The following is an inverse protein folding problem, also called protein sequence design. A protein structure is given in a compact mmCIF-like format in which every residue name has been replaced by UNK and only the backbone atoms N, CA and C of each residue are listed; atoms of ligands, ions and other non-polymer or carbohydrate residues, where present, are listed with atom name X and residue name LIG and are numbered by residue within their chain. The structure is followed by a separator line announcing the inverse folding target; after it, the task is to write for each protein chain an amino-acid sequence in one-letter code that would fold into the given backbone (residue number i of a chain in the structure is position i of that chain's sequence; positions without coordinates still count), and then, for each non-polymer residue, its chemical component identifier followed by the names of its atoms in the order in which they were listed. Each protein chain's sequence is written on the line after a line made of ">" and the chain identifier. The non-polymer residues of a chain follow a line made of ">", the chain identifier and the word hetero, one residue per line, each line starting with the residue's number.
data_IF_510421185024
#
_entry.id   IF_510421185024
#
_cell.length_a   1.000
_cell.length_b   1.000
_cell.length_c   1.000
_cell.angle_alpha   90.00
_cell.angle_beta   90.00
_cell.angle_gamma   90.00
#
_symmetry.space_group_name_H-M   'P 1'
#
loop_
_entity.id
_entity.type
_entity.pdbx_description
1 polymer ?
#
# COMPACT_ATOMS: atom_id res chain seq x y z
N UNK A 1 -42.80 -37.01 1.46
CA UNK A 1 -41.58 -37.88 2.11
C UNK A 1 -40.58 -38.41 1.66
N UNK A 2 -39.48 -38.44 1.44
CA UNK A 2 -38.50 -39.14 0.11
C UNK A 2 -38.70 -38.27 -0.99
N UNK A 3 -37.50 -37.29 -1.10
CA UNK A 3 -36.57 -37.13 -2.30
C UNK A 3 -35.91 -38.52 -3.35
N UNK A 4 -36.26 -39.09 -4.35
CA UNK A 4 -35.21 -39.92 -4.37
C UNK A 4 -34.06 -39.22 -5.64
N UNK A 5 -32.78 -39.43 -5.33
CA UNK A 5 -31.63 -39.24 -6.69
C UNK A 5 -32.27 -39.73 -7.74
N UNK A 6 -31.21 -39.05 -9.06
CA UNK A 6 -31.32 -39.39 -10.65
C UNK A 6 -30.57 -38.69 -10.77
N UNK A 7 -29.48 -38.95 -12.12
CA UNK A 7 -27.80 -38.95 -11.62
C UNK A 7 -27.25 -37.32 -12.47
N UNK A 8 -25.67 -37.40 -12.05
CA UNK A 8 -24.64 -36.39 -12.54
C UNK A 8 -24.31 -36.85 -13.87
N UNK A 9 -24.52 -36.00 -14.89
CA UNK A 9 -24.22 -36.05 -16.53
C UNK A 9 -23.38 -35.05 -16.71
N UNK A 10 -22.04 -35.47 -16.36
CA UNK A 10 -20.83 -34.93 -17.13
C UNK A 10 -20.80 -34.35 -17.70
N UNK A 11 -20.85 -32.71 -17.73
CA UNK A 11 -20.47 -32.16 -19.40
C UNK A 11 -19.14 -31.51 -19.58
N UNK A 12 -17.82 -31.96 -20.02
CA UNK A 12 -16.91 -31.43 -20.33
C UNK A 12 -17.00 -30.06 -21.08
N UNK A 13 -16.82 -29.05 -20.59
CA UNK A 13 -15.91 -27.94 -21.61
C UNK A 13 -15.08 -27.19 -20.95
N UNK A 14 -14.27 -27.57 -22.09
CA UNK A 14 -12.74 -26.58 -21.41
C UNK A 14 -12.67 -25.06 -21.91
N UNK A 15 -13.22 -24.57 -20.96
CA UNK A 15 -12.61 -23.19 -20.40
C UNK A 15 -11.26 -22.56 -20.00
N UNK A 16 -11.34 -21.95 -20.54
CA UNK A 16 -10.09 -21.11 -20.28
C UNK A 16 -9.48 -20.56 -18.93
N UNK A 17 -8.95 -20.68 -18.28
CA UNK A 17 -8.97 -19.52 -16.68
C UNK A 17 -8.47 -19.03 -17.09
N UNK A 18 -9.08 -17.87 -17.31
CA UNK A 18 -8.80 -16.53 -17.14
C UNK A 18 -8.91 -16.48 -15.57
N UNK A 19 -7.62 -15.70 -15.33
CA UNK A 19 -7.59 -14.75 -13.99
C UNK A 19 -8.34 -14.14 -13.50
N UNK A 20 -9.64 -14.13 -13.42
CA UNK A 20 -10.40 -13.54 -12.61
C UNK A 20 -10.36 -14.36 -11.00
N UNK A 21 -9.33 -13.14 -10.55
CA UNK A 21 -8.76 -13.72 -8.90
C UNK A 21 -10.26 -12.46 -8.80
N UNK A 22 -10.76 -13.35 -8.05
CA UNK A 22 -11.78 -12.98 -6.86
C UNK A 22 -11.31 -11.83 -6.72
N UNK A 23 -12.01 -10.76 -6.73
CA UNK A 23 -12.02 -9.34 -5.67
C UNK A 23 -12.46 -10.20 -4.39
N UNK A 24 -11.71 -11.01 -3.23
CA UNK A 24 -11.93 -11.78 -2.42
C UNK A 24 -12.48 -10.16 -0.96
N UNK A 25 -13.87 -11.05 -0.36
CA UNK A 25 -14.66 -9.65 -0.19
C UNK A 25 -13.58 -8.64 0.81
N UNK A 26 -13.95 -7.22 0.23
CA UNK A 26 -14.22 -6.20 0.40
C UNK A 26 -13.88 -6.60 2.61
N UNK A 27 -12.59 -6.47 2.52
CA UNK A 27 -12.72 -6.50 4.32
C UNK A 27 -12.64 -5.06 5.20
N UNK A 28 -13.43 -5.18 6.32
CA UNK A 28 -13.57 -4.02 7.17
C UNK A 28 -12.55 -4.11 8.20
N UNK A 29 -11.40 -2.60 8.22
CA UNK A 29 -10.36 -2.08 9.11
C UNK A 29 -11.04 -1.71 10.23
N UNK A 30 -10.60 -1.54 11.44
CA UNK A 30 -10.52 -0.87 12.73
C UNK A 30 -9.76 0.33 12.59
N UNK A 31 -10.21 1.52 12.14
CA UNK A 31 -9.07 2.85 13.04
C UNK A 31 -9.64 3.62 13.72
N UNK A 32 -8.55 2.98 14.93
CA UNK A 32 -8.61 3.71 16.56
C UNK A 32 -7.43 5.22 16.50
N UNK A 33 -8.78 6.04 16.76
CA UNK A 33 -8.19 7.36 16.94
C UNK A 33 -8.41 8.11 18.21
N UNK A 34 -7.41 9.30 18.37
CA UNK A 34 -7.83 9.97 19.92
C UNK A 34 -9.64 10.38 19.78
N UNK A 35 -10.20 11.45 18.84
CA UNK A 35 -11.42 11.70 18.28
C UNK A 35 -11.91 11.58 17.18
N UNK A 36 -13.01 10.81 16.94
CA UNK A 36 -13.82 10.19 15.74
C UNK A 36 -14.53 11.43 15.76
N UNK A 37 -14.99 12.25 16.00
CA UNK A 37 -15.68 13.29 15.47
C UNK A 37 -14.88 14.50 15.08
N UNK A 38 -13.96 15.03 15.10
CA UNK A 38 -13.43 15.87 14.55
C UNK A 38 -11.24 15.21 14.58
N UNK A 39 -11.23 15.00 13.21
CA UNK A 39 -10.28 13.67 12.68
C UNK A 39 -9.32 15.05 12.55
N UNK A 40 -7.55 15.04 13.20
CA UNK A 40 -6.26 15.89 12.42
C UNK A 40 -6.43 15.41 10.95
N UNK A 41 -5.17 16.53 10.08
CA UNK A 41 -5.02 15.85 9.04
C UNK A 41 -4.04 14.21 8.93
N UNK A 42 -3.26 14.09 9.91
CA UNK A 42 -2.94 12.42 9.59
C UNK A 42 -4.01 11.96 9.80
N UNK A 43 -5.05 11.43 10.93
CA UNK A 43 -5.99 10.71 11.00
C UNK A 43 -6.93 10.60 9.50
N UNK A 44 -7.47 12.03 9.08
CA UNK A 44 -8.09 11.66 7.85
C UNK A 44 -7.23 11.26 6.62
N UNK A 45 -5.80 11.63 6.58
CA UNK A 45 -4.76 11.32 5.51
C UNK A 45 -4.98 9.58 5.45
N UNK A 46 -4.68 8.73 6.56
CA UNK A 46 -5.10 7.57 7.18
C UNK A 46 -6.50 6.86 6.74
N UNK A 47 -7.52 7.75 7.08
CA UNK A 47 -8.82 7.57 7.06
C UNK A 47 -8.81 7.58 4.95
N UNK A 48 -8.82 8.25 4.43
CA UNK A 48 -8.98 8.58 2.91
C UNK A 48 -7.77 7.56 2.34
N UNK A 49 -6.54 7.07 2.64
CA UNK A 49 -5.80 6.32 1.96
C UNK A 49 -6.49 4.86 2.34
N UNK A 50 -6.53 4.48 3.19
CA UNK A 50 -7.50 3.10 3.37
C UNK A 50 -9.22 2.86 2.66
N UNK A 51 -9.60 4.20 3.18
CA UNK A 51 -10.39 3.97 1.95
C UNK A 51 -10.64 4.13 0.17
N UNK A 52 -10.05 4.74 -0.13
CA UNK A 52 -9.48 5.37 -1.73
C UNK A 52 -8.39 4.58 -2.48
N UNK A 53 -7.27 4.35 -1.68
CA UNK A 53 -6.03 3.45 -2.24
C UNK A 53 -6.51 2.11 -1.87
N UNK A 54 -6.71 1.47 -0.77
CA UNK A 54 -7.27 0.13 -0.24
C UNK A 54 -8.07 -0.55 -0.93
N UNK A 55 -9.53 0.54 -0.68
CA UNK A 55 -10.73 0.53 -0.79
C UNK A 55 -11.52 -0.38 0.15
N UNK A 56 -11.18 -0.37 1.70
CA UNK A 56 -11.79 -0.50 2.33
C UNK A 56 -12.60 -0.18 3.23
N UNK A 57 -14.17 -0.74 3.66
CA UNK A 57 -14.91 -0.34 4.97
C UNK A 57 -14.09 0.53 6.10
N UNK A 58 -13.68 1.45 6.71
CA UNK A 58 -13.04 1.64 7.15
C UNK A 58 -14.29 2.30 8.71
N UNK A 59 -14.02 1.40 9.59
CA UNK A 59 -14.68 1.87 11.28
C UNK A 59 -13.96 2.40 12.11
N UNK A 60 -14.52 3.69 11.72
CA UNK A 60 -13.69 4.71 12.88
C UNK A 60 -14.30 5.14 14.21
N UNK A 61 -13.60 4.52 15.13
CA UNK A 61 -13.71 4.81 16.45
C UNK A 61 -12.47 5.73 17.53
N UNK A 62 -13.52 6.25 18.73
CA UNK A 62 -12.63 6.87 19.86
C UNK A 62 -12.09 5.29 20.68
N UNK A 63 -10.43 6.00 20.79
CA UNK A 63 -10.01 5.05 21.45
C UNK A 63 -10.45 5.31 23.02
N UNK A 64 -11.28 6.08 23.41
CA UNK A 64 -11.83 6.06 25.10
C UNK A 64 -12.63 4.70 24.90
N UNK A 65 -13.61 5.24 23.75
CA UNK A 65 -14.96 4.33 23.87
C UNK A 65 -14.53 2.57 23.19
N UNK A 66 -13.83 2.03 22.42
CA UNK A 66 -13.10 1.30 21.81
C UNK A 66 -13.02 0.02 22.97
N UNK A 67 -13.43 -0.86 22.44
CA UNK A 67 -13.03 -2.36 23.39
C UNK A 67 -12.31 -3.36 22.38
N UNK A 68 -11.93 -4.76 22.62
CA UNK A 68 -11.07 -5.82 22.05
C UNK A 68 -12.25 -6.28 21.12
N UNK A 69 -13.75 -6.81 21.51
CA UNK A 69 -14.45 -7.29 20.63
C UNK A 69 -14.63 -6.60 19.41
N UNK A 70 -14.48 -5.62 19.23
CA UNK A 70 -14.76 -4.15 17.66
C UNK A 70 -13.48 -4.80 16.55
N UNK A 71 -11.98 -5.90 17.04
CA UNK A 71 -11.76 -6.23 16.08
C UNK A 71 -11.63 -7.40 15.43
N UNK A 72 -12.70 -7.56 16.04
CA UNK A 72 -13.58 -9.18 15.96
C UNK A 72 -14.04 -9.16 14.17
N UNK A 73 -13.79 -9.84 12.98
CA UNK A 73 -13.59 -10.19 11.64
C UNK A 73 -13.42 -9.08 10.91
N UNK A 74 -12.11 -8.25 11.54
CA UNK A 74 -11.49 -6.85 10.84
C UNK A 74 -10.11 -7.55 10.17
N UNK A 75 -9.90 -6.89 9.21
CA UNK A 75 -8.91 -7.18 8.46
C UNK A 75 -7.72 -7.21 9.34
N UNK A 76 -7.28 -5.52 9.87
CA UNK A 76 -6.55 -5.55 10.69
C UNK A 76 -7.14 -4.20 11.60
N UNK A 77 -6.33 -4.19 12.75
CA UNK A 77 -6.24 -2.73 13.43
C UNK A 77 -5.79 -1.87 13.46
N UNK A 78 -5.61 -0.31 12.98
CA UNK A 78 -5.02 0.60 12.73
C UNK A 78 -4.92 1.63 14.20
N UNK A 79 -3.75 1.69 14.92
CA UNK A 79 -4.18 2.21 15.73
C UNK A 79 -3.24 3.80 15.84
N UNK A 80 -3.82 5.17 15.91
CA UNK A 80 -2.88 6.25 15.22
C UNK A 80 -2.25 6.57 16.75
N UNK A 81 -1.66 7.94 16.12
CA UNK A 81 -0.77 8.31 17.25
C UNK A 81 -1.46 9.29 17.83
N UNK A 82 -3.00 9.70 17.62
CA UNK A 82 -3.50 10.44 18.31
C UNK A 82 -4.09 10.00 19.67
N UNK A 83 -4.21 8.53 20.03
CA UNK A 83 -4.72 7.96 21.19
C UNK A 83 -3.75 7.85 22.48
N UNK A 84 -4.54 7.85 23.17
CA UNK A 84 -3.71 7.85 24.33
C UNK A 84 -3.10 6.43 24.99
N UNK A 85 -2.15 6.66 24.96
CA UNK A 85 -0.89 5.65 25.20
C UNK A 85 -1.35 4.43 26.79
N UNK A 86 -1.61 5.15 27.58
CA UNK A 86 -2.12 4.44 28.43
C UNK A 86 -3.98 3.46 28.42
N UNK A 87 -4.21 3.97 27.42
CA UNK A 87 -5.33 3.23 27.02
C UNK A 87 -5.37 1.70 25.89
N UNK A 88 -4.79 1.86 25.56
CA UNK A 88 -4.64 1.07 24.03
C UNK A 88 -3.97 -0.59 24.55
N UNK A 89 -3.39 -0.40 25.45
CA UNK A 89 -3.09 -2.12 25.42
C UNK A 89 -3.44 -2.89 25.77
N UNK A 90 -4.48 -2.93 26.84
CA UNK A 90 -5.34 -4.14 27.45
C UNK A 90 -6.64 -3.91 26.30
N UNK A 91 -6.89 -3.42 25.32
CA UNK A 91 -7.70 -3.17 24.41
C UNK A 91 -7.14 -4.14 23.01
N UNK A 92 -6.43 -3.73 22.80
CA UNK A 92 -5.51 -3.52 21.29
C UNK A 92 -4.11 -4.88 21.48
N UNK A 93 -3.76 -5.35 22.43
CA UNK A 93 -2.06 -5.88 22.46
C UNK A 93 -2.84 -6.95 22.01
N UNK A 94 -4.28 -7.89 22.93
CA UNK A 94 -4.19 -9.30 22.43
C UNK A 94 -5.59 -9.81 21.45
N UNK A 95 -5.38 -8.88 20.52
CA UNK A 95 -6.79 -9.08 19.85
C UNK A 95 -6.27 -10.01 18.58
N UNK A 96 -6.91 -10.98 18.09
CA UNK A 96 -6.13 -12.21 17.24
C UNK A 96 -6.63 -11.59 16.07
N UNK A 97 -6.37 -10.51 15.52
CA UNK A 97 -5.95 -9.63 13.67
C UNK A 97 -4.39 -8.75 14.39
N UNK A 98 -4.24 -8.59 12.97
CA UNK A 98 -3.13 -7.99 12.84
C UNK A 98 -3.45 -6.37 13.44
N UNK A 99 -2.31 -5.95 14.29
CA UNK A 99 -2.53 -4.34 14.48
C UNK A 99 -0.87 -4.03 13.75
N UNK A 100 -1.31 -2.31 13.27
CA UNK A 100 -0.44 -1.44 12.69
C UNK A 100 -0.28 -0.25 14.03
N UNK A 101 0.44 -0.01 14.54
CA UNK A 101 0.37 1.25 15.41
C UNK A 101 1.45 2.05 15.22
N UNK A 102 1.03 3.59 15.14
CA UNK A 102 2.10 4.41 15.25
C UNK A 102 2.47 5.52 16.63
N UNK A 103 1.73 5.43 17.65
CA UNK A 103 1.89 5.91 18.74
C UNK A 103 2.98 5.31 19.78
N UNK A 104 3.83 6.62 19.65
CA UNK A 104 5.14 5.93 19.76
C UNK A 104 4.99 5.31 21.93
N UNK A 105 4.50 6.30 22.49
CA UNK A 105 4.49 6.12 23.60
C UNK A 105 3.54 4.53 24.16
N UNK A 106 3.17 3.73 23.44
CA UNK A 106 2.07 3.09 23.60
C UNK A 106 3.21 1.44 23.40
N UNK A 107 4.50 1.88 22.93
CA UNK A 107 4.99 0.77 22.41
C UNK A 107 5.67 -0.59 23.29
N UNK A 108 5.84 0.08 24.68
CA UNK A 108 6.15 -0.69 25.88
C UNK A 108 4.90 -1.61 26.45
N UNK A 109 3.34 -0.80 26.38
CA UNK A 109 2.71 -1.56 27.11
C UNK A 109 1.84 -2.39 26.13
N UNK A 110 2.10 -2.01 24.56
CA UNK A 110 2.05 -3.26 23.72
C UNK A 110 3.22 -4.02 23.82
N UNK A 111 4.16 -3.83 24.35
CA UNK A 111 5.17 -5.18 24.28
C UNK A 111 6.57 -5.30 23.59
N UNK A 112 6.17 -4.24 23.15
CA UNK A 112 6.57 -4.59 21.47
C UNK A 112 8.61 -4.10 21.57
N UNK A 113 8.67 -3.09 22.55
CA UNK A 113 9.83 -2.82 22.81
C UNK A 113 10.73 -3.09 24.25
N UNK A 114 11.89 -3.08 24.27
CA UNK A 114 12.34 -3.37 25.82
C UNK A 114 12.08 -2.27 26.29
N UNK A 115 11.97 -2.15 27.73
CA UNK A 115 11.62 -1.43 28.91
C UNK A 115 12.92 -0.56 29.27
N UNK A 116 14.11 0.36 28.52
CA UNK A 116 14.85 0.88 28.74
C UNK A 116 14.41 2.03 29.14
N UNK A 117 14.73 2.66 30.65
CA UNK A 117 14.43 4.18 30.78
C UNK A 117 15.48 5.33 30.09
N UNK A 118 16.28 4.96 29.07
CA UNK A 118 16.86 5.98 28.28
C UNK A 118 16.30 6.16 27.20
N UNK A 119 15.55 5.37 26.34
CA UNK A 119 15.21 5.37 25.15
C UNK A 119 13.70 5.34 25.02
N UNK A 120 13.05 5.52 25.88
CA UNK A 120 11.50 5.65 26.48
C UNK A 120 10.82 6.88 25.63
N UNK A 121 11.57 7.61 25.61
CA UNK A 121 11.39 9.32 25.11
C UNK A 121 12.11 9.99 24.54
N UNK A 122 12.79 9.51 23.48
CA UNK A 122 13.77 10.16 22.80
C UNK A 122 12.42 10.34 21.49
N UNK A 123 11.81 11.19 21.42
CA UNK A 123 11.17 11.83 20.16
C UNK A 123 12.59 12.70 19.17
N UNK A 124 12.94 11.98 18.63
CA UNK A 124 13.66 12.37 17.36
C UNK A 124 12.80 13.08 16.08
N UNK A 125 13.25 14.63 15.70
CA UNK A 125 12.88 15.09 14.68
C UNK A 125 13.61 14.31 13.41
N UNK A 126 12.79 13.53 12.64
CA UNK A 126 13.86 13.35 11.29
C UNK A 126 13.03 13.36 9.69
N UNK A 127 13.52 13.36 8.71
CA UNK A 127 12.86 13.29 7.41
C UNK A 127 13.33 12.35 6.86
N UNK A 128 14.22 11.84 7.20
CA UNK A 128 15.08 10.42 6.20
C UNK A 128 15.03 9.05 7.22
N UNK A 129 14.86 8.05 6.56
CA UNK A 129 14.98 6.91 7.01
C UNK A 129 16.42 5.69 5.83
N UNK A 130 17.43 5.56 6.99
CA UNK A 130 17.91 4.19 6.25
C UNK A 130 17.09 2.96 6.53
N UNK A 131 16.85 2.36 5.20
CA UNK A 131 16.69 0.68 5.22
C UNK A 131 17.68 -0.15 5.39
N UNK A 132 17.62 -1.14 6.52
CA UNK A 132 18.59 -1.72 7.30
C UNK A 132 18.23 -3.27 6.79
N UNK A 133 17.17 -3.70 6.46
CA UNK A 133 16.71 -5.29 5.33
C UNK A 133 15.67 -4.95 4.42
N UNK A 134 16.47 -4.47 3.13
CA UNK A 134 16.23 -4.00 1.63
C UNK A 134 15.24 -5.72 1.43
N UNK A 135 15.73 -6.75 1.77
CA UNK A 135 15.12 -8.29 1.64
C UNK A 135 13.52 -8.19 2.34
N UNK A 136 13.34 -7.50 2.73
CA UNK A 136 11.88 -7.60 3.93
C UNK A 136 10.79 -7.21 2.78
N UNK A 137 9.84 -7.63 2.90
CA UNK A 137 9.02 -7.39 2.55
C UNK A 137 8.39 -5.68 2.52
N UNK A 138 8.47 -5.26 4.04
CA UNK A 138 8.31 -3.70 4.67
C UNK A 138 9.26 -2.79 3.84
N UNK A 139 10.46 -3.27 3.51
CA UNK A 139 11.34 -2.34 2.70
C UNK A 139 10.63 -1.73 1.61
N UNK A 140 9.71 -2.48 1.28
CA UNK A 140 8.83 -1.65 0.09
C UNK A 140 9.85 -1.89 -1.44
N UNK A 141 10.88 -2.32 -1.99
CA UNK A 141 11.94 -2.44 -2.50
C UNK A 141 12.79 -1.08 -2.36
N UNK A 142 12.31 -0.47 -1.45
CA UNK A 142 13.92 0.37 -1.26
C UNK A 142 15.01 0.06 -0.61
N UNK A 143 16.23 0.57 -0.85
CA UNK A 143 17.35 0.58 -0.47
C UNK A 143 17.85 1.90 0.24
N UNK A 144 19.04 1.87 1.35
CA UNK A 144 19.67 2.91 1.39
C UNK A 144 19.17 3.89 2.42
N UNK A 145 19.66 5.28 2.00
CA UNK A 145 18.96 6.03 3.00
C UNK A 145 17.67 6.97 2.15
N UNK A 146 16.48 6.78 2.52
CA UNK A 146 15.36 7.00 1.54
C UNK A 146 14.54 8.68 2.13
N UNK A 147 13.91 9.52 1.99
CA UNK A 147 13.42 10.97 2.50
C UNK A 147 11.88 10.58 2.51
N UNK A 148 11.57 10.13 3.73
CA UNK A 148 10.25 9.84 3.91
C UNK A 148 8.81 11.38 4.72
N UNK A 149 9.93 12.35 4.62
CA UNK A 149 8.65 13.46 4.72
C UNK A 149 9.49 14.79 3.94
N UNK A 150 9.08 15.49 3.15
CA UNK A 150 9.27 16.82 2.52
C UNK A 150 9.37 17.78 2.97
N UNK A 151 8.44 18.10 4.25
CA UNK A 151 8.13 19.78 4.41
C UNK A 151 8.01 19.40 5.92
N UNK A 152 8.06 18.43 6.51
CA UNK A 152 7.30 18.28 8.02
C UNK A 152 8.42 17.26 8.99
N UNK A 153 9.63 17.59 9.57
CA UNK A 153 10.40 16.48 10.49
C UNK A 153 9.36 15.95 11.26
N UNK A 154 9.38 14.85 11.42
CA UNK A 154 8.31 13.62 12.01
C UNK A 154 9.12 13.23 13.54
N UNK A 155 7.92 13.62 14.49
CA UNK A 155 8.58 14.01 15.80
C UNK A 155 7.85 12.52 16.06
N UNK A 156 8.71 11.55 16.55
CA UNK A 156 8.36 9.92 16.74
C UNK A 156 9.41 9.14 17.55
N UNK A 157 9.17 8.22 18.59
CA UNK A 157 9.65 7.41 19.24
C UNK A 157 10.19 6.22 18.38
N UNK A 158 11.01 5.89 18.82
CA UNK A 158 11.97 4.33 18.27
C UNK A 158 11.70 3.37 18.81
N UNK A 159 12.02 2.36 18.47
CA UNK A 159 11.62 0.91 19.40
C UNK A 159 12.87 0.21 19.73
N UNK A 160 12.93 -0.58 20.38
CA UNK A 160 13.95 -1.87 20.61
C UNK A 160 13.38 -3.24 20.43
N UNK A 161 13.13 -3.64 19.59
CA UNK A 161 12.62 -5.08 19.71
C UNK A 161 13.55 -5.84 20.19
N UNK A 162 13.23 -7.04 20.94
CA UNK A 162 13.67 -8.62 21.11
C UNK A 162 14.23 -8.88 19.66
N UNK A 163 15.39 -9.83 19.79
CA UNK A 163 15.56 -10.86 18.80
C UNK A 163 14.74 -11.77 18.05
N UNK A 164 13.20 -11.53 18.41
CA UNK A 164 12.13 -12.36 17.76
C UNK A 164 11.50 -11.23 16.67
N UNK A 165 11.82 -9.88 16.86
CA UNK A 165 11.30 -8.82 16.42
C UNK A 165 12.38 -8.57 14.81
N UNK A 166 11.98 -7.79 13.76
CA UNK A 166 12.58 -7.46 12.96
C UNK A 166 12.22 -6.03 12.68
N UNK A 167 13.19 -5.61 12.69
CA UNK A 167 14.22 -4.01 12.22
C UNK A 167 14.36 -3.85 10.94
N UNK A 168 13.54 -3.03 10.27
CA UNK A 168 13.28 -2.39 9.01
C UNK A 168 14.22 -1.45 8.75
N UNK A 169 13.98 -0.27 9.20
CA UNK A 169 14.55 0.72 9.39
C UNK A 169 15.02 1.70 10.49
N UNK A 170 15.81 2.57 10.57
CA UNK A 170 16.27 3.26 11.20
C UNK A 170 15.82 4.99 10.94
N UNK A 171 16.21 5.93 11.60
CA UNK A 171 16.04 7.07 11.42
C UNK A 171 17.65 7.48 10.87
N UNK A 172 17.82 8.10 10.39
CA UNK A 172 19.13 9.42 9.97
C UNK A 172 19.09 10.73 11.22
N UNK A 173 20.08 10.47 11.65
CA UNK A 173 20.73 11.76 12.59
C UNK A 173 20.83 12.94 11.80
N UNK A 174 20.40 13.92 11.79
CA UNK A 174 20.83 15.11 11.12
C UNK A 174 22.26 16.02 11.86
N UNK A 175 22.63 15.44 13.33
CA UNK A 175 23.29 15.80 13.96
C UNK A 175 24.86 14.80 14.56
N UNK A 176 26.13 14.65 14.41
CA UNK A 176 27.01 13.20 14.54
C UNK A 176 27.30 13.14 15.83
N UNK A 177 26.10 13.46 16.89
CA UNK A 177 26.36 13.49 17.98
C UNK A 177 25.88 12.12 18.88
N UNK A 178 26.29 10.91 18.78
CA UNK A 178 26.15 9.42 19.32
C UNK A 178 24.29 9.76 19.22
N UNK A 179 23.71 9.92 18.55
CA UNK A 179 22.61 9.58 18.68
C UNK A 179 22.16 7.79 18.65
N UNK A 180 21.54 6.81 19.59
CA UNK A 180 21.51 5.61 19.33
C UNK A 180 20.16 5.50 18.55
N UNK A 181 20.07 5.34 17.33
CA UNK A 181 19.49 5.18 16.17
C UNK A 181 18.95 3.35 16.55
N UNK A 182 17.70 3.03 17.10
CA UNK A 182 17.00 2.27 16.99
C UNK A 182 15.92 2.13 15.82
N UNK A 183 14.98 1.09 15.71
CA UNK A 183 14.15 0.89 14.92
C UNK A 183 12.91 1.88 14.77
N UNK A 184 12.86 2.74 13.62
CA UNK A 184 11.93 3.23 13.06
C UNK A 184 10.73 2.87 12.64
N UNK A 185 11.00 1.00 12.48
CA UNK A 185 9.70 0.58 11.74
C UNK A 185 10.46 -0.43 12.31
N UNK A 186 9.82 -1.59 12.31
CA UNK A 186 10.01 -2.75 12.76
C UNK A 186 8.85 -3.81 13.28
N UNK A 187 8.77 -4.75 12.83
CA UNK A 187 7.46 -5.79 13.15
C UNK A 187 8.11 -7.59 13.82
N UNK A 188 6.82 -7.77 14.32
CA UNK A 188 7.00 -9.58 15.13
C UNK A 188 6.20 -9.76 14.16
N UNK A 189 6.46 -11.32 13.80
CA UNK A 189 5.11 -12.19 12.83
C UNK A 189 4.28 -12.41 14.35
N UNK A 190 3.31 -13.50 13.69
CA UNK A 190 2.85 -13.96 14.35
C UNK A 190 3.09 -15.04 15.43
N UNK A 191 3.34 -15.20 16.45
CA UNK A 191 2.88 -16.18 17.49
C UNK A 191 4.32 -16.24 17.81
N UNK A 192 5.51 -14.64 17.64
CA UNK A 192 6.19 -14.71 18.04
C UNK A 192 6.39 -14.01 19.46
N UNK A 193 7.50 -14.12 20.11
CA UNK A 193 8.04 -13.31 21.47
C UNK A 193 7.87 -11.72 21.76
N UNK A 194 7.19 -11.02 22.16
CA UNK A 194 7.33 -9.89 21.87
C UNK A 194 8.42 -9.65 23.29
N UNK A 195 8.56 -8.11 23.02
CA UNK A 195 9.91 -8.04 24.35
C UNK A 195 9.49 -7.98 25.61
N UNK A 196 8.20 -8.04 26.15
CA UNK A 196 8.25 -7.86 27.68
C UNK A 196 7.65 -9.68 27.51
N UNK A 197 7.75 -10.45 26.56
CA UNK A 197 7.75 -12.06 26.68
C UNK A 197 6.34 -12.77 26.69
N UNK A 198 5.40 -12.10 26.31
CA UNK A 198 4.17 -12.49 25.41
C UNK A 198 4.22 -12.80 24.41
N UNK A 199 3.00 -13.16 24.12
CA UNK A 199 3.00 -13.96 22.47
C UNK A 199 1.76 -13.42 21.45
N UNK A 200 2.85 -12.78 20.42
CA UNK A 200 1.78 -11.96 19.10
C UNK A 200 0.70 -13.13 18.63
N UNK A 201 -0.54 -12.30 19.36
CA UNK A 201 -1.59 -13.21 18.79
C UNK A 201 -1.88 -12.92 17.21
N UNK A 202 -1.00 -12.33 16.44
CA UNK A 202 -1.28 -12.14 15.22
C UNK A 202 -0.04 -10.89 14.66
N UNK A 203 0.21 -10.74 13.57
CA UNK A 203 1.26 -9.68 13.92
C UNK A 203 1.18 -8.43 14.03
N UNK A 204 2.60 -8.04 14.51
CA UNK A 204 2.38 -6.79 14.94
C UNK A 204 3.36 -6.07 14.53
N UNK A 205 3.06 -4.51 13.58
CA UNK A 205 3.61 -3.38 13.49
C UNK A 205 3.65 -2.20 14.17
N UNK A 206 5.25 -1.77 14.26
CA UNK A 206 4.90 -0.19 14.17
C UNK A 206 5.72 0.91 13.50
N UNK A 207 5.09 1.98 13.44
CA UNK A 207 6.08 2.83 12.53
C UNK A 207 6.06 3.93 13.11
N UNK A 208 7.16 4.88 12.88
CA UNK A 208 7.38 5.86 13.46
C UNK A 208 6.61 7.08 13.08
N UNK A 209 5.48 6.99 12.54
CA UNK A 209 4.73 7.85 11.97
C UNK A 209 4.07 9.32 13.23
N UNK A 210 3.89 10.09 12.96
CA UNK A 210 3.47 10.89 14.32
C UNK A 210 2.21 11.81 13.91
N UNK A 211 1.48 12.12 14.40
CA UNK A 211 -0.19 12.62 14.62
C UNK A 211 -0.61 13.23 13.15
N UNK A 212 0.38 14.09 12.20
CA UNK A 212 0.43 14.80 10.83
C UNK A 212 0.84 13.83 9.93
N UNK A 213 2.34 12.95 10.59
CA UNK A 213 3.22 12.38 9.48
C UNK A 213 2.52 11.57 8.23
N UNK A 214 1.62 11.01 8.19
CA UNK A 214 0.97 10.48 7.22
C UNK A 214 0.81 11.47 5.95
N UNK A 215 -0.10 12.73 6.56
CA UNK A 215 -0.77 13.54 5.94
C UNK A 215 0.49 14.41 4.78
N UNK A 216 2.05 14.48 5.47
CA UNK A 216 3.15 14.77 4.66
C UNK A 216 4.48 14.02 4.15
N UNK A 217 3.85 12.80 4.07
CA UNK A 217 4.50 11.59 3.39
C UNK A 217 5.10 11.58 1.95
N UNK A 218 6.39 11.57 1.80
CA UNK A 218 6.66 11.41 0.49
C UNK A 218 6.12 10.36 -0.34
N UNK A 219 6.09 10.29 -2.11
CA UNK A 219 6.17 8.74 -2.29
C UNK A 219 7.20 7.73 -1.75
N UNK A 220 8.09 7.84 -1.53
CA UNK A 220 9.05 6.50 -0.72
C UNK A 220 8.56 6.79 0.64
N UNK A 221 8.05 7.33 1.59
CA UNK A 221 7.43 7.19 2.63
C UNK A 221 5.95 6.30 2.44
N UNK A 222 5.43 6.96 1.47
CA UNK A 222 4.07 6.29 1.14
C UNK A 222 4.22 4.88 0.91
N UNK A 223 5.44 4.63 0.25
CA UNK A 223 5.62 2.81 -0.35
C UNK A 223 5.86 2.24 1.33
N UNK A 224 7.08 2.85 2.05
CA UNK A 224 6.90 2.16 3.46
C UNK A 224 5.55 1.90 4.26
N UNK A 225 4.65 2.68 4.25
CA UNK A 225 3.25 3.17 4.75
C UNK A 225 2.78 1.82 4.03
N UNK A 226 2.33 2.07 3.13
CA UNK A 226 1.84 0.80 2.11
C UNK A 226 2.14 -0.53 2.62
N UNK A 227 3.31 -0.77 2.32
CA UNK A 227 3.55 -2.01 2.93
C UNK A 227 3.39 -2.38 4.27
N UNK A 228 3.45 -1.69 5.43
CA UNK A 228 2.72 -2.22 6.36
C UNK A 228 1.12 -2.76 6.21
N UNK A 229 0.75 -2.06 5.76
CA UNK A 229 -0.79 -2.30 5.43
C UNK A 229 -1.06 -3.95 4.35
N UNK A 230 -0.06 -3.75 3.43
CA UNK A 230 -0.03 -5.53 2.63
C UNK A 230 0.70 -6.29 3.59
N UNK A 231 1.76 -5.69 4.35
CA UNK A 231 2.56 -7.49 5.05
C UNK A 231 1.26 -7.47 6.08
N UNK A 232 0.68 -7.22 6.43
CA UNK A 232 -0.87 -7.18 7.38
C UNK A 232 -1.69 -8.01 6.54
N UNK A 233 -2.17 -7.92 5.40
CA UNK A 233 -3.10 -8.81 4.46
C UNK A 233 -2.36 -9.87 3.88
N UNK A 234 -1.77 -10.38 3.62
CA UNK A 234 -0.43 -11.18 2.76
C UNK A 234 -0.23 -12.43 3.69
N UNK A 235 -1.38 -13.12 4.01
CA UNK A 235 -1.10 -14.04 4.66
C UNK A 235 0.12 -15.25 4.87
N UNK A 236 0.98 -15.41 4.07
CA UNK A 236 1.96 -16.05 3.51
C UNK A 236 3.71 -15.74 3.30
N UNK A 237 4.51 -15.42 3.47
CA UNK A 237 5.71 -15.27 3.11
C UNK A 237 6.50 -15.58 2.29
N UNK A 238 5.05 -16.32 1.54
CA UNK A 238 5.79 -17.04 0.12
C UNK A 238 4.85 -15.97 -1.34
N UNK A 239 3.97 -15.59 -0.84
CA UNK A 239 3.12 -15.15 -1.83
C UNK A 239 3.91 -13.62 -2.05
N UNK A 240 5.00 -13.81 -3.65
CA UNK A 240 5.37 -13.13 -4.56
C UNK A 240 4.56 -12.13 -5.39
N UNK A 241 3.61 -11.66 -4.44
CA UNK A 241 2.42 -10.62 -5.11
C UNK A 241 2.75 -9.26 -4.62
N UNK A 242 4.06 -8.95 -4.96
CA UNK A 242 4.23 -7.63 -5.39
C UNK A 242 3.86 -7.92 -6.83
N UNK A 243 2.89 -7.40 -7.53
CA UNK A 243 2.61 -7.53 -8.76
C UNK A 243 1.62 -6.55 -8.32
N UNK A 244 2.11 -4.91 -9.02
CA UNK A 244 0.96 -3.28 -9.03
C UNK A 244 0.41 -3.40 -7.88
N UNK A 245 0.87 -2.31 -6.66
CA UNK A 245 0.20 -1.50 -6.18
C UNK A 245 1.17 0.08 -6.78
N UNK A 246 0.14 0.62 -7.73
CA UNK A 246 0.35 1.57 -8.35
C UNK A 246 1.42 2.33 -7.91
N UNK A 247 2.31 2.41 -8.17
CA UNK A 247 3.88 4.02 -7.87
C UNK A 247 2.91 4.63 -8.89
N UNK A 248 2.72 6.20 -8.31
CA UNK A 248 2.91 7.05 -9.24
C UNK A 248 3.14 6.85 -10.64
N UNK A 249 2.08 6.67 -11.57
CA UNK A 249 2.95 6.29 -12.78
C UNK A 249 4.01 7.46 -13.22
N UNK A 250 5.04 7.61 -13.67
CA UNK A 250 5.90 8.39 -14.09
C UNK A 250 5.15 9.31 -15.93
N UNK A 251 4.35 8.85 -15.82
CA UNK A 251 3.38 9.22 -17.52
C UNK A 251 1.88 8.30 -16.57
N UNK A 252 0.87 9.31 -17.56
CA UNK A 252 -0.99 8.62 -17.44
C UNK A 252 -1.17 8.43 -18.82
N UNK A 253 -1.68 6.93 -19.11
CA UNK A 253 -2.38 6.81 -20.09
C UNK A 253 -3.46 6.83 -20.31
N UNK A 254 -4.61 7.67 -20.81
CA UNK A 254 -5.80 7.91 -20.51
C UNK A 254 -6.37 7.05 -21.55
N UNK A 255 -8.26 6.83 -21.24
CA UNK A 255 -8.82 5.78 -22.25
C UNK A 255 -9.45 6.54 -22.96
N UNK A 256 -8.96 5.90 -24.61
CA UNK A 256 -9.09 6.75 -25.98
C UNK A 256 -10.55 7.07 -26.28
N UNK A 257 -10.65 8.12 -26.66
CA UNK A 257 -12.10 9.29 -26.62
C UNK A 257 -12.52 9.29 -28.58
N UNK A 258 -14.00 8.82 -28.83
CA UNK A 258 -14.60 8.15 -28.16
C UNK A 258 -14.47 6.92 -28.57
N UNK A 259 -14.92 5.80 -27.32
CA UNK A 259 -14.74 4.15 -27.39
C UNK A 259 -15.77 3.36 -27.00
N UNK A 260 -16.79 2.98 -27.83
CA UNK A 260 -16.51 2.35 -28.87
C UNK A 260 -16.25 3.74 -30.08
N UNK A 261 -15.49 3.82 -31.01
CA UNK A 261 -14.72 4.65 -31.90
C UNK A 261 -15.33 3.95 -33.01
N UNK A 262 -15.55 5.31 -34.62
CA UNK A 262 -15.59 5.27 -36.03
C UNK A 262 -15.54 6.68 -36.39
N UNK A 263 -14.38 5.81 -37.62
CA UNK A 263 -13.73 5.14 -37.75
C UNK A 263 -11.77 5.58 -37.05
N UNK A 264 -12.46 7.23 -36.16
CA UNK A 264 -11.48 7.18 -35.68
C UNK A 264 -11.35 7.74 -34.15
N UNK A 265 -10.46 8.12 -33.14
CA UNK A 265 -10.72 8.26 -31.86
C UNK A 265 -9.09 8.85 -31.72
N UNK A 266 -9.44 9.44 -30.19
CA UNK A 266 -8.16 10.12 -29.58
C UNK A 266 -7.04 9.36 -28.80
N UNK A 267 -6.37 9.40 -28.26
CA UNK A 267 -5.45 8.56 -27.61
C UNK A 267 -4.72 9.81 -26.90
N UNK A 268 -5.09 10.20 -25.97
CA UNK A 268 -3.71 11.00 -24.76
C UNK A 268 -3.50 10.32 -23.60
N UNK A 269 -1.89 11.21 -23.77
CA UNK A 269 -1.07 10.28 -22.37
C UNK A 269 -0.58 11.70 -21.52
N UNK A 270 -0.18 11.99 -20.44
CA UNK A 270 0.58 12.78 -19.67
C UNK A 270 2.24 12.03 -19.75
N UNK A 271 2.94 13.08 -19.80
CA UNK A 271 4.74 12.54 -19.10
C UNK A 271 4.90 13.91 -18.29
N UNK A 272 5.77 13.18 -16.77
CA UNK A 272 5.92 13.96 -15.60
C UNK A 272 7.50 14.47 -16.15
N UNK A 273 8.18 13.77 -16.71
CA UNK A 273 9.82 14.00 -17.15
C UNK A 273 9.77 13.65 -19.02
N UNK A 274 10.89 14.44 -19.36
CA UNK A 274 11.42 13.99 -20.55
C UNK A 274 11.65 12.81 -20.67
N UNK A 275 11.16 11.82 -22.04
CA UNK A 275 11.19 10.17 -22.19
C UNK A 275 11.19 10.18 -23.13
N UNK A 276 11.68 8.31 -23.42
CA UNK A 276 11.66 8.37 -25.20
C UNK A 276 10.18 7.03 -25.30
N UNK A 277 9.72 7.80 -25.61
CA UNK A 277 7.93 7.53 -25.87
C UNK A 277 7.73 6.45 -26.99
N UNK A 278 7.14 4.85 -27.06
CA UNK A 278 6.67 4.35 -28.24
C UNK A 278 4.89 3.78 -27.94
N UNK A 279 4.25 4.73 -28.46
CA UNK A 279 2.78 4.21 -28.96
C UNK A 279 2.23 3.32 -29.86
N UNK A 280 1.94 2.69 -29.92
CA UNK A 280 1.82 1.51 -31.06
C UNK A 280 0.12 1.03 -30.52
N UNK A 281 -0.44 0.82 -31.80
CA UNK A 281 -1.17 -0.01 -31.81
C UNK A 281 -1.76 -1.73 -32.72
N UNK A 282 -2.29 -2.55 -31.93
CA UNK A 282 -1.98 -3.71 -32.56
C UNK A 282 -3.32 -4.22 -32.33
N UNK A 283 -3.34 -5.59 -33.38
CA UNK A 283 -4.77 -6.74 -33.22
C UNK A 283 -5.01 -7.45 -32.00
N UNK A 284 -5.56 -8.17 -31.87
CA UNK A 284 -6.00 -9.57 -30.59
C UNK A 284 -5.08 -10.28 -30.78
N UNK A 285 -3.73 -10.53 -32.59
CA UNK A 285 -2.90 -11.35 -32.67
C UNK A 285 -1.37 -10.55 -32.26
N UNK A 286 -1.17 -9.56 -31.44
CA UNK A 286 -0.37 -9.07 -31.00
C UNK A 286 0.21 -8.60 -32.84
N UNK A 287 0.04 -8.76 -33.79
CA UNK A 287 0.50 -7.98 -35.13
C UNK A 287 0.00 -5.81 -34.81
N UNK A 288 1.17 -5.49 -34.69
CA UNK A 288 1.24 -3.93 -35.02
C UNK A 288 0.66 -3.46 -36.22
N UNK A 289 -1.01 -2.52 -35.79
CA UNK A 289 -1.09 -2.06 -37.30
C UNK A 289 -0.99 -0.45 -37.29
N UNK A 290 -0.64 0.23 -36.52
CA UNK A 290 -0.12 1.79 -36.46
C UNK A 290 1.43 1.37 -35.46
N UNK A 291 2.03 2.68 -36.01
CA UNK A 291 2.74 3.25 -34.64
C UNK A 291 2.28 4.84 -34.79
N UNK A 292 2.13 5.61 -33.68
CA UNK A 292 1.71 6.90 -33.40
C UNK A 292 2.76 8.21 -32.98
N UNK A 293 3.80 7.43 -32.14
CA UNK A 293 4.74 7.94 -31.67
C UNK A 293 5.74 6.79 -31.54
N UNK A 294 6.98 7.31 -31.77
CA UNK A 294 8.38 7.04 -31.60
C UNK A 294 9.36 7.92 -31.15
N UNK A 295 9.81 7.82 -30.51
CA UNK A 295 10.87 9.21 -30.40
C UNK A 295 10.82 9.98 -28.63
N UNK A 296 11.67 10.64 -28.48
CA UNK A 296 11.95 11.66 -26.86
C UNK A 296 11.08 12.79 -27.24
N UNK A 297 10.21 12.75 -26.20
CA UNK A 297 8.88 13.43 -25.60
C UNK A 297 9.47 14.56 -24.28
N UNK A 298 9.45 15.81 -24.30
CA UNK A 298 9.11 16.35 -23.18
C UNK A 298 8.06 16.09 -21.88
N UNK A 299 8.48 16.64 -20.51
CA UNK A 299 7.20 16.77 -20.20
C UNK A 299 5.95 17.47 -20.45
N UNK A 300 4.90 17.01 -20.09
CA UNK A 300 3.75 17.19 -21.19
C UNK A 300 2.55 16.39 -21.62
N UNK A 301 1.41 17.04 -21.68
CA UNK A 301 0.38 16.41 -21.88
C UNK A 301 0.11 16.07 -23.73
N UNK A 302 -0.02 14.77 -24.35
CA UNK A 302 0.05 14.57 -25.63
C UNK A 302 -1.06 14.00 -26.34
N UNK A 303 -1.44 14.72 -27.20
CA UNK A 303 -2.68 13.75 -27.82
C UNK A 303 -2.31 13.36 -29.49
N UNK A 304 -2.57 11.92 -29.68
CA UNK A 304 -2.64 11.35 -30.84
C UNK A 304 -4.09 10.89 -31.55
N UNK A 305 -4.18 11.47 -33.02
CA UNK A 305 -5.84 11.00 -33.23
C UNK A 305 -4.93 9.34 -34.05
N UNK A 306 -5.73 8.34 -33.78
CA UNK A 306 -5.77 6.88 -34.66
C UNK A 306 -7.00 7.29 -35.65
N UNK A 307 -6.86 6.93 -36.73
CA UNK A 307 -7.49 6.49 -37.85
C UNK A 307 -7.61 5.05 -37.96
N UNK A 308 -8.71 4.44 -38.07
CA UNK A 308 -9.04 2.96 -38.28
C UNK A 308 -9.58 2.56 -39.39
N UNK A 309 -9.97 3.81 -41.00
CA UNK A 309 -10.56 3.58 -41.76
C UNK A 309 -10.35 2.47 -42.31
N UNK A 310 -9.09 1.76 -42.76
CA UNK A 310 -8.11 0.62 -43.03
C UNK A 310 -8.51 -0.54 -42.77
N UNK A 311 -8.86 -0.68 -41.36
CA UNK A 311 -9.36 -2.06 -40.18
C UNK A 311 -10.64 -2.33 -40.53
N UNK A 312 -10.94 -3.59 -39.69
CA UNK A 312 -12.21 -4.49 -39.58
C UNK A 312 -12.71 -4.36 -38.32
N UNK A 313 -13.81 -3.97 -38.10
CA UNK A 313 -14.54 -3.87 -36.77
C UNK A 313 -14.22 -4.72 -35.94
N UNK A 314 -13.88 -4.75 -35.00
CA UNK A 314 -13.23 -5.52 -33.34
C UNK A 314 -12.23 -4.56 -32.65
N UNK A 315 -11.32 -5.72 -31.88
CA UNK A 315 -10.81 -5.31 -30.47
C UNK A 315 -9.51 -4.36 -31.06
N UNK A 316 -9.14 -3.86 -30.54
CA UNK A 316 -7.56 -3.47 -30.45
C UNK A 316 -6.76 -2.86 -28.93
N UNK A 317 -5.71 -2.85 -29.30
CA UNK A 317 -4.93 -3.14 -28.23
C UNK A 317 -4.38 -1.80 -28.45
N UNK A 318 -3.94 -0.29 -27.65
CA UNK A 318 -2.32 0.46 -27.56
C UNK A 318 -1.77 0.53 -26.54
N UNK A 319 -0.66 0.55 -26.49
CA UNK A 319 0.40 0.31 -26.07
C UNK A 319 1.54 1.38 -25.92
N UNK A 320 1.66 2.11 -24.75
CA UNK A 320 2.19 3.27 -24.53
C UNK A 320 4.06 2.48 -23.52
N UNK A 321 4.80 3.06 -24.56
CA UNK A 321 6.07 2.40 -23.35
C UNK A 321 7.11 3.13 -23.52
N UNK A 322 7.61 3.35 -22.20
CA UNK A 322 8.54 4.75 -21.98
C UNK A 322 9.65 3.83 -21.14
N UNK A 323 10.92 3.49 -22.06
CA UNK A 323 12.12 3.19 -21.47
C UNK A 323 11.62 1.52 -20.89
N UNK A 324 11.95 0.97 -19.78
CA UNK A 324 11.55 -0.29 -18.82
C UNK A 324 9.95 -0.17 -18.65
N UNK A 325 9.66 0.32 -18.74
CA UNK A 325 7.60 0.91 -18.07
C UNK A 325 6.65 0.49 -19.58
N UNK A 326 5.71 -0.14 -19.50
CA UNK A 326 4.32 0.12 -20.61
C UNK A 326 3.15 -0.02 -19.31
N UNK A 327 2.40 0.61 -20.77
CA UNK A 327 0.95 0.19 -20.38
C UNK A 327 0.36 0.19 -21.40
N UNK A 328 -0.87 -0.18 -21.63
CA UNK A 328 -1.98 -1.11 -22.83
C UNK A 328 -3.51 -0.61 -22.35
N UNK A 329 -4.17 -0.62 -23.52
CA UNK A 329 -5.49 0.21 -23.15
C UNK A 329 -6.12 -0.68 -24.69
N UNK A 330 -7.84 -0.96 -24.24
CA UNK A 330 -8.63 -1.49 -25.00
C UNK A 330 -9.32 -0.75 -25.78
N UNK A 331 -9.41 -1.03 -26.91
CA UNK A 331 -10.20 0.10 -27.85
C UNK A 331 -11.11 -0.43 -29.11
N UNK A 332 -12.17 -0.15 -28.88
CA UNK A 332 -13.30 -1.49 -29.76
C UNK A 332 -13.90 -0.09 -31.18
N UNK A 333 -13.45 -0.80 -32.46
CA UNK A 333 -13.76 0.13 -33.59
C UNK A 333 -15.17 -0.69 -33.63
N UNK A 334 -15.98 0.15 -34.21
CA UNK A 334 -17.51 0.04 -34.63
C UNK A 334 -17.23 0.33 -35.84
N UNK A 335 -17.58 -0.36 -36.88
CA UNK A 335 -18.09 0.11 -38.55
C UNK A 335 -19.36 -0.37 -38.81
#
# INVERSE_FOLDING_TARGET
>A
MERKMLPVALLCILGIIGCAWAQEDVTSVLLVVGDDAVLNEGDQAILDRLETVFGFAVDLVNHETVDSTWAEGMAFVYVSSTVSSGTIADKMKNVPVPVIMIEPYAQDDMGMTLDTDSLRFYQAYFRDMLILDETHFLAAGLSGEVIVSDNLEIQSGQGVPNENGTIITEFVPWEEDNLVCNGTIYCYEKGALLADTTVAAERRYFGAWNDVGVAYLTEEGLKLWDASINWCLYKDKDSAVYSHIEQPKEFALAQNYPNPFNPSTNISFSLQQPSFVMLTVSDLRGRIVASLADGQLEAGEYYFTFDASGLASGVYIYTLSLDSQSISKKMTLLR
#
